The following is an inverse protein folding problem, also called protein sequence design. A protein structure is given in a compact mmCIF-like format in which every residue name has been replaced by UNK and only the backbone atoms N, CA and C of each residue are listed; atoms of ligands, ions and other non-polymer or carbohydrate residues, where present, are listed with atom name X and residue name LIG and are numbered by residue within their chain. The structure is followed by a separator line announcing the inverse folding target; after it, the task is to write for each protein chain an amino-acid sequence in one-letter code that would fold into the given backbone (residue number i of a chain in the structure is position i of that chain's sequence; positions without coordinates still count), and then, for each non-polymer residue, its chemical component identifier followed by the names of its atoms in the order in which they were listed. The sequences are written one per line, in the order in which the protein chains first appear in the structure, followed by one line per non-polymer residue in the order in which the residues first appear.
data_IF_333227717725
#
_entry.id   IF_333227717725
#
_cell.length_a   1.000
_cell.length_b   1.000
_cell.length_c   1.000
_cell.angle_alpha   90.00
_cell.angle_beta   90.00
_cell.angle_gamma   90.00
#
_symmetry.space_group_name_H-M   'P 1'
#
loop_
_entity.id
_entity.type
_entity.pdbx_description
1 polymer ?
#
# COMPACT_ATOMS: atom_id res chain seq x y z
N UNK A 1 -2.79 -16.12 -2.04
CA UNK A 1 -1.89 -14.57 -1.97
C UNK A 1 -0.21 -15.06 -2.01
N UNK A 2 0.33 -15.82 -2.37
CA UNK A 2 1.70 -16.08 -2.84
C UNK A 2 1.98 -15.55 -4.20
N UNK A 3 1.07 -15.88 -4.99
CA UNK A 3 0.87 -15.32 -6.70
C UNK A 3 0.72 -13.56 -6.75
N UNK A 4 -0.01 -13.11 -5.92
CA UNK A 4 -0.15 -11.97 -5.57
C UNK A 4 1.23 -11.31 -5.27
N UNK A 5 1.52 -11.60 -4.10
CA UNK A 5 2.73 -11.10 -3.72
C UNK A 5 3.77 -10.87 -4.80
N UNK A 6 4.21 -11.81 -6.03
CA UNK A 6 4.94 -12.61 -7.00
C UNK A 6 4.68 -11.71 -8.14
N UNK A 7 3.08 -11.30 -8.52
CA UNK A 7 2.74 -10.35 -9.36
C UNK A 7 3.24 -8.87 -9.06
N UNK A 8 3.08 -8.59 -7.89
CA UNK A 8 3.49 -7.05 -7.65
C UNK A 8 5.16 -7.15 -7.89
N UNK A 9 6.16 -8.19 -6.52
CA UNK A 9 7.38 -7.46 -7.27
C UNK A 9 7.84 -7.50 -8.74
N UNK A 10 7.79 -8.56 -10.04
CA UNK A 10 7.87 -9.27 -11.02
C UNK A 10 6.94 -7.95 -12.04
N UNK A 11 5.91 -7.23 -11.53
CA UNK A 11 5.58 -5.76 -12.28
C UNK A 11 5.68 -4.46 -12.02
N UNK A 12 6.14 -4.47 -10.25
CA UNK A 12 6.25 -2.93 -9.67
C UNK A 12 7.35 -2.52 -9.10
N UNK A 13 7.95 -3.76 -9.06
CA UNK A 13 9.39 -3.55 -7.95
C UNK A 13 10.72 -3.83 -9.16
N UNK A 14 10.43 -4.85 -9.51
CA UNK A 14 11.57 -5.66 -10.57
C UNK A 14 11.95 -4.19 -11.87
N UNK A 15 10.69 -3.70 -12.20
CA UNK A 15 11.04 -2.62 -13.25
C UNK A 15 10.99 -1.33 -12.07
N UNK A 16 12.10 -0.32 -12.51
CA UNK A 16 11.93 0.88 -11.96
C UNK A 16 11.45 1.74 -12.31
N UNK A 17 10.61 1.69 -12.80
CA UNK A 17 9.07 2.89 -13.25
C UNK A 17 8.57 2.85 -12.35
N UNK A 18 8.77 4.45 -11.59
CA UNK A 18 7.84 4.82 -10.54
C UNK A 18 6.41 5.07 -10.91
N UNK A 19 5.38 4.92 -10.16
CA UNK A 19 4.15 5.27 -10.57
C UNK A 19 3.09 5.87 -9.41
N UNK A 20 2.32 6.16 -9.65
CA UNK A 20 0.60 7.23 -8.31
C UNK A 20 -0.27 5.46 -8.97
N UNK A 21 -0.73 5.35 -7.64
CA UNK A 21 -1.53 4.28 -7.77
C UNK A 21 -2.92 5.13 -7.80
N UNK A 22 -3.32 6.19 -6.94
CA UNK A 22 -4.17 7.30 -6.67
C UNK A 22 -3.87 8.51 -7.70
N UNK A 23 -5.21 8.66 -8.51
CA UNK A 23 -5.55 9.52 -9.77
C UNK A 23 -5.83 10.26 -9.36
N UNK A 24 -7.10 10.31 -8.22
CA UNK A 24 -7.20 10.96 -7.58
C UNK A 24 -7.76 11.23 -6.30
N UNK A 25 -7.98 12.05 -5.24
CA UNK A 25 -7.18 11.95 -3.78
C UNK A 25 -8.61 11.95 -2.95
N UNK A 26 -9.60 12.17 -3.98
CA UNK A 26 -10.77 12.44 -2.73
C UNK A 26 -10.69 13.48 -2.22
N UNK A 27 -9.49 14.11 -1.70
CA UNK A 27 -9.88 15.34 -0.89
C UNK A 27 -9.68 16.97 -1.49
N UNK A 28 -8.69 17.01 -2.68
CA UNK A 28 -8.70 18.21 -3.86
C UNK A 28 -9.92 18.03 -4.90
N UNK A 29 -10.41 17.00 -4.94
CA UNK A 29 -12.16 17.11 -5.47
C UNK A 29 -13.14 16.41 -4.72
N UNK A 30 -13.82 15.77 -5.08
CA UNK A 30 -14.95 15.05 -4.16
C UNK A 30 -14.70 13.38 -5.08
N UNK A 31 -13.93 13.22 -5.59
CA UNK A 31 -13.77 11.81 -6.46
C UNK A 31 -12.55 11.25 -5.87
N UNK A 32 -12.47 10.09 -5.05
CA UNK A 32 -11.50 9.36 -5.28
C UNK A 32 -11.19 7.93 -6.44
N UNK A 33 -10.33 7.91 -6.92
CA UNK A 33 -10.37 7.22 -8.06
C UNK A 33 -8.94 6.33 -8.23
N UNK A 34 -8.46 5.12 -8.80
CA UNK A 34 -7.98 4.34 -9.18
C UNK A 34 -7.92 4.43 -10.71
N UNK A 35 -7.60 4.77 -11.23
CA UNK A 35 -7.28 4.67 -12.60
C UNK A 35 -6.75 3.79 -13.47
N UNK A 36 -5.69 2.63 -12.33
CA UNK A 36 -4.75 2.15 -12.89
C UNK A 36 -5.78 0.65 -13.58
N UNK A 37 -5.12 0.17 -14.80
CA UNK A 37 -5.80 -1.12 -15.58
C UNK A 37 -4.98 -1.89 -15.94
N UNK A 38 -4.10 -2.98 -14.96
CA UNK A 38 -3.71 -3.91 -15.06
C UNK A 38 -3.51 -4.87 -14.43
N UNK A 39 -3.20 -6.25 -14.55
CA UNK A 39 -2.93 -7.49 -13.95
C UNK A 39 -3.57 -7.01 -12.55
N UNK A 40 -3.32 -6.22 -11.58
CA UNK A 40 -3.70 -6.37 -9.99
C UNK A 40 -4.84 -5.45 -9.78
N UNK A 41 -4.92 -4.49 -10.85
CA UNK A 41 -5.68 -3.17 -10.40
C UNK A 41 -6.97 -3.16 -11.73
N UNK A 42 -8.05 -2.65 -11.21
CA UNK A 42 -9.20 -2.13 -12.05
C UNK A 42 -9.59 -1.02 -11.41
N UNK A 43 -10.23 -0.49 -12.77
CA UNK A 43 -10.56 1.25 -13.01
C UNK A 43 -11.70 1.30 -11.55
N UNK A 44 -11.28 2.38 -10.56
CA UNK A 44 -12.43 2.22 -9.83
C UNK A 44 -12.44 3.49 -9.17
N UNK A 45 -13.59 4.55 -8.97
CA UNK A 45 -13.81 5.74 -8.47
C UNK A 45 -15.17 5.97 -7.67
N UNK A 46 -15.06 6.72 -6.51
CA UNK A 46 -16.26 6.67 -5.60
C UNK A 46 -16.05 8.13 -5.49
N UNK A 47 -17.18 8.61 -4.85
CA UNK A 47 -17.76 10.03 -4.32
C UNK A 47 -17.46 10.10 -3.18
N UNK A 48 -16.28 10.53 -2.99
CA UNK A 48 -16.16 10.57 -1.21
C UNK A 48 -17.40 10.96 -0.41
N UNK A 49 -17.77 12.07 -0.74
CA UNK A 49 -19.16 12.92 0.18
C UNK A 49 -20.22 12.37 -0.12
N UNK A 50 -20.61 11.46 -0.67
CA UNK A 50 -21.85 10.62 -0.83
C UNK A 50 -21.21 9.40 -0.45
N UNK A 51 -20.22 9.25 -0.38
CA UNK A 51 -19.95 8.17 0.21
C UNK A 51 -20.18 7.91 1.88
N UNK A 52 -19.41 9.06 1.91
CA UNK A 52 -19.47 9.70 3.88
C UNK A 52 -20.75 9.18 4.64
N UNK A 53 -21.63 9.89 4.27
CA UNK A 53 -22.83 9.62 4.79
C UNK A 53 -23.71 7.99 4.79
N UNK A 54 -23.28 7.17 4.20
CA UNK A 54 -22.76 5.89 4.30
C UNK A 54 -22.04 4.56 4.89
N UNK A 55 -21.01 5.44 4.54
CA UNK A 55 -19.70 4.78 5.15
C UNK A 55 -19.06 5.76 6.04
N UNK A 56 -19.11 6.23 6.89
CA UNK A 56 -18.03 7.02 7.84
C UNK A 56 -17.05 6.41 7.71
N UNK A 57 -15.84 5.43 7.48
CA UNK A 57 -14.47 5.21 7.88
C UNK A 57 -14.04 5.61 6.04
N UNK A 58 -14.55 6.38 5.22
CA UNK A 58 -14.23 6.66 4.02
C UNK A 58 -13.11 8.02 3.75
N UNK A 59 -13.81 8.63 4.78
CA UNK A 59 -12.41 10.02 4.97
C UNK A 59 -10.83 9.11 5.33
N UNK A 60 -11.22 8.56 6.51
CA UNK A 60 -10.06 7.59 7.30
C UNK A 60 -8.88 7.15 6.13
N UNK A 61 -9.79 6.38 4.91
CA UNK A 61 -9.21 5.64 3.74
C UNK A 61 -9.03 6.43 3.30
N UNK A 62 -9.31 7.31 2.35
CA UNK A 62 -8.77 7.85 1.51
C UNK A 62 -7.29 9.12 2.00
N UNK A 63 -7.55 9.79 3.39
CA UNK A 63 -6.48 10.31 3.83
C UNK A 63 -5.21 9.03 4.00
N UNK A 64 -5.28 8.15 4.64
CA UNK A 64 -4.12 6.93 4.36
C UNK A 64 -3.86 6.13 3.29
N UNK A 65 -4.82 6.43 2.14
CA UNK A 65 -4.69 5.68 1.23
C UNK A 65 -3.40 6.66 0.33
N UNK A 66 -3.85 8.01 0.39
CA UNK A 66 -2.78 9.11 -0.34
C UNK A 66 -1.55 9.39 0.05
N UNK A 67 -1.51 9.30 1.83
CA UNK A 67 -0.44 8.72 2.33
C UNK A 67 0.43 7.77 2.12
N UNK A 68 0.09 7.04 2.32
CA UNK A 68 0.54 5.57 1.33
C UNK A 68 1.08 5.49 -0.27
N UNK A 69 0.20 6.56 -0.92
CA UNK A 69 0.73 6.67 -2.48
C UNK A 69 1.79 7.33 -2.38
N UNK A 70 2.18 8.36 -1.53
CA UNK A 70 3.03 9.20 -1.44
C UNK A 70 4.69 8.72 -1.17
N UNK A 71 4.33 7.57 0.01
CA UNK A 71 5.78 6.88 0.34
C UNK A 71 5.88 6.19 -0.25
N UNK A 72 5.21 5.13 -1.44
CA UNK A 72 5.43 3.90 -2.40
C UNK A 72 6.23 4.81 -3.31
N UNK A 73 6.03 6.15 -3.83
CA UNK A 73 6.24 6.59 -4.60
C UNK A 73 8.18 7.20 -4.37
N UNK A 74 8.32 7.68 -3.16
CA UNK A 74 9.37 8.20 -2.72
C UNK A 74 10.26 7.29 -2.44
N UNK A 75 9.76 6.24 -1.87
CA UNK A 75 10.33 4.95 -1.75
C UNK A 75 11.02 4.63 -3.40
N UNK A 76 10.31 4.80 -4.05
CA UNK A 76 10.33 3.99 -5.16
C UNK A 76 11.65 5.13 -6.03
N UNK A 77 11.24 5.95 -6.38
CA UNK A 77 12.20 7.06 -6.84
C UNK A 77 13.77 6.86 -5.82
N UNK A 78 13.76 6.64 -5.06
CA UNK A 78 15.12 6.36 -3.73
C UNK A 78 15.61 5.44 -3.90
N UNK A 79 15.29 3.95 -4.42
CA UNK A 79 15.99 2.47 -4.44
C UNK A 79 16.81 2.71 -5.79
N UNK A 80 16.98 3.33 -6.72
CA UNK A 80 18.27 3.09 -7.57
C UNK A 80 19.72 4.09 -6.87
N UNK A 81 19.10 5.01 -5.68
CA UNK A 81 20.60 5.70 -5.40
C UNK A 81 21.55 4.85 -4.19
N UNK A 82 20.06 3.86 -4.05
CA UNK A 82 20.91 3.06 -2.70
C UNK A 82 21.63 1.86 -3.08
N UNK A 83 22.74 1.49 -2.52
CA UNK A 83 23.15 0.31 -3.09
C UNK A 83 22.88 -1.05 -2.62
N UNK A 84 22.93 -1.99 -3.36
CA UNK A 84 22.53 -3.18 -3.03
C UNK A 84 22.95 -3.97 -2.18
N UNK A 85 23.86 -4.00 -1.97
CA UNK A 85 24.64 -3.89 -0.78
C UNK A 85 24.10 -3.64 0.71
N UNK A 86 23.23 -2.71 0.64
CA UNK A 86 22.89 -1.30 1.80
C UNK A 86 21.09 -2.48 2.25
N UNK A 87 21.35 -3.23 3.21
CA UNK A 87 19.91 -3.69 3.90
C UNK A 87 18.69 -2.83 4.22
N UNK A 88 19.08 -1.52 3.97
CA UNK A 88 17.85 -0.24 3.96
C UNK A 88 16.84 -0.53 2.82
N UNK A 89 17.90 -1.23 1.68
CA UNK A 89 17.09 -1.10 0.43
C UNK A 89 16.29 -2.09 0.41
N UNK A 90 16.34 -3.34 1.19
CA UNK A 90 15.69 -4.40 0.76
C UNK A 90 14.54 -4.26 1.85
N UNK A 91 14.67 -3.27 3.22
CA UNK A 91 13.47 -3.37 3.86
C UNK A 91 12.73 -2.65 3.52
N UNK A 92 13.20 -1.35 2.17
CA UNK A 92 12.16 0.04 2.03
C UNK A 92 11.47 -1.41 0.69
N UNK A 93 11.99 -1.95 -0.17
CA UNK A 93 11.34 -2.88 -1.38
C UNK A 93 10.04 -3.32 -0.65
N UNK A 94 10.66 -4.22 0.59
CA UNK A 94 9.29 -5.12 1.45
C UNK A 94 8.47 -3.93 1.85
N UNK A 95 8.65 -3.04 2.15
CA UNK A 95 7.29 -2.16 2.68
C UNK A 95 6.82 -1.72 1.23
N UNK A 96 7.34 -1.44 0.21
CA UNK A 96 6.79 -0.78 -0.80
C UNK A 96 5.63 -2.10 -1.28
N UNK A 97 6.70 -3.10 -1.23
CA UNK A 97 5.67 -4.49 -1.74
C UNK A 97 3.97 -4.29 -0.85
N UNK A 98 4.35 -4.46 0.23
CA UNK A 98 3.31 -4.04 1.37
C UNK A 98 2.11 -3.42 0.83
N UNK A 99 2.46 -1.97 0.90
CA UNK A 99 1.99 -0.89 0.68
C UNK A 99 1.20 -1.27 -0.27
N UNK A 100 1.55 -1.58 -1.60
CA UNK A 100 0.82 -1.89 -3.37
C UNK A 100 -0.21 -2.99 -2.73
N UNK A 101 0.32 -4.16 -1.96
CA UNK A 101 -1.17 -5.31 -1.60
C UNK A 101 -2.05 -4.78 -0.73
N UNK A 102 -1.84 -3.79 -0.07
CA UNK A 102 -3.05 -3.23 0.33
C UNK A 102 -3.53 -2.12 -0.38
N UNK A 103 -3.02 -1.88 -1.35
CA UNK A 103 -3.97 -0.78 -2.60
C UNK A 103 -4.55 -1.87 -3.61
N UNK A 104 -4.28 -3.35 -3.67
CA UNK A 104 -4.80 -4.12 -4.62
C UNK A 104 -6.28 -4.50 -3.61
N UNK A 105 -6.03 -4.73 -2.34
CA UNK A 105 -7.08 -4.68 -1.74
C UNK A 105 -8.29 -3.76 -1.56
N UNK A 106 -7.49 -2.90 -1.07
CA UNK A 106 -8.59 -1.41 -1.34
C UNK A 106 -9.33 -1.28 -2.61
N UNK A 107 -8.35 -0.99 -3.95
CA UNK A 107 -9.30 -1.64 -5.33
C UNK A 107 -9.91 -2.64 -5.21
N UNK A 108 -10.59 -3.70 -4.82
CA UNK A 108 -11.14 -4.45 -4.63
C UNK A 108 -12.19 -4.23 -4.28
N UNK A 109 -12.07 -3.26 -2.56
CA UNK A 109 -13.06 -2.99 -1.98
C UNK A 109 -14.07 -2.07 -2.73
N UNK A 110 -13.15 -0.94 -3.26
CA UNK A 110 -14.15 -0.09 -4.14
C UNK A 110 -14.69 -0.40 -5.07
N UNK A 111 -14.41 -1.34 -6.25
CA UNK A 111 -15.29 -2.33 -6.96
C UNK A 111 -16.11 -2.99 -6.24
N UNK A 112 -15.91 -3.23 -5.06
CA UNK A 112 -17.11 -4.41 -4.40
C UNK A 112 -18.00 -3.53 -4.00
N UNK A 113 -18.72 -1.80 -3.72
CA UNK A 113 -18.82 -0.82 -3.23
C UNK A 113 -20.41 -1.15 -3.03
N UNK A 114 -20.82 -1.09 -4.32
CA UNK A 114 -22.38 -1.49 -4.90
C UNK A 114 -23.21 -3.16 -4.06
N UNK A 115 -22.29 -4.12 -3.90
CA UNK A 115 -22.14 -5.07 -3.55
C UNK A 115 -22.48 -5.84 -2.01
N UNK A 116 -21.91 -4.57 -1.71
CA UNK A 116 -21.99 -4.88 0.13
C UNK A 116 -22.69 -4.35 0.39
N UNK A 117 -23.50 -4.70 1.85
CA UNK A 117 -24.06 -3.55 2.65
C UNK A 117 -23.26 -2.28 3.01
N UNK A 118 -23.89 -0.78 3.22
CA UNK A 118 -23.20 -0.07 3.78
C UNK A 118 -22.28 -0.93 5.41
N UNK A 119 -23.14 -1.59 6.07
CA UNK A 119 -22.20 -1.67 7.44
C UNK A 119 -21.67 -2.67 6.91
N UNK A 120 -21.54 -3.72 5.85
CA UNK A 120 -20.13 -5.12 5.95
C UNK A 120 -19.35 -3.93 5.23
N UNK A 121 -19.35 -3.16 4.64
CA UNK A 121 -18.37 -2.88 3.73
C UNK A 121 -17.52 -1.70 4.74
N UNK A 122 -18.65 -0.85 5.23
CA UNK A 122 -17.62 -0.01 6.69
C UNK A 122 -16.60 -0.56 7.66
N UNK A 123 -17.09 -2.30 7.42
CA UNK A 123 -16.52 -2.61 8.55
C UNK A 123 -15.02 -3.20 7.73
N UNK A 124 -15.41 -3.52 6.45
CA UNK A 124 -14.00 -3.54 5.86
C UNK A 124 -13.31 -2.66 5.64
N UNK A 125 -13.45 -1.36 5.28
CA UNK A 125 -12.66 -0.40 5.09
C UNK A 125 -12.18 0.30 6.72
N UNK A 126 -12.71 -0.09 7.81
CA UNK A 126 -12.10 0.02 8.90
C UNK A 126 -11.30 -0.86 9.10
N UNK A 127 -11.25 -2.19 9.03
CA UNK A 127 -9.86 -3.25 8.88
C UNK A 127 -8.95 -2.41 7.93
N UNK A 128 -9.04 -2.35 6.70
CA UNK A 128 -8.51 -1.52 6.17
C UNK A 128 -7.83 -0.75 7.02
N UNK A 129 -7.92 -0.10 6.81
CA UNK A 129 -7.96 1.79 7.74
C UNK A 129 -6.65 1.33 8.82
N UNK A 130 -6.94 0.37 9.53
CA UNK A 130 -6.40 -0.38 10.65
C UNK A 130 -4.94 -0.75 10.28
N UNK A 131 -5.04 -1.75 9.56
CA UNK A 131 -3.76 -2.12 9.28
C UNK A 131 -2.87 -1.20 8.19
N UNK A 132 -3.22 -0.50 7.29
CA UNK A 132 -2.87 0.76 6.12
C UNK A 132 -2.09 1.36 6.93
N UNK A 133 -2.69 2.19 8.03
CA UNK A 133 -2.53 3.20 9.15
C UNK A 133 -1.01 2.70 9.66
N UNK A 134 -0.96 1.33 10.41
CA UNK A 134 0.06 0.69 10.73
C UNK A 134 1.31 0.69 9.84
N UNK A 135 1.20 0.30 8.55
CA UNK A 135 1.68 0.24 7.54
C UNK A 135 2.50 1.56 7.37
N UNK A 136 1.54 2.96 7.17
CA UNK A 136 1.84 4.05 6.69
C UNK A 136 2.89 4.08 8.10
N UNK A 137 2.56 4.32 9.64
CA UNK A 137 3.62 4.68 10.29
C UNK A 137 4.42 3.95 10.24
N UNK A 138 5.29 2.67 10.27
CA UNK A 138 6.16 1.71 10.23
C UNK A 138 6.96 2.37 8.79
N UNK A 139 6.15 2.53 7.79
CA UNK A 139 6.94 2.74 6.47
C UNK A 139 7.62 4.71 6.68
N UNK A 140 7.12 5.63 7.39
CA UNK A 140 7.19 6.48 7.61
C UNK A 140 8.42 6.67 8.06
N UNK A 141 8.60 6.17 9.73
CA UNK A 141 9.42 6.06 10.24
C UNK A 141 11.05 5.64 9.80
N UNK A 142 10.90 4.68 8.94
CA UNK A 142 12.13 3.75 8.46
C UNK A 142 12.38 4.66 7.30
N UNK A 143 11.83 5.78 6.60
CA UNK A 143 11.82 6.10 5.21
C UNK A 143 13.07 7.64 6.01
N UNK A 144 12.27 8.38 7.09
CA UNK A 144 12.97 9.70 7.82
C UNK A 144 13.90 8.90 8.32
N UNK A 145 14.28 8.05 8.87
CA UNK A 145 15.29 7.30 9.55
C UNK A 145 16.15 7.41 8.35
N UNK A 146 16.14 6.08 7.70
CA UNK A 146 16.88 6.64 6.73
C UNK A 146 17.50 7.60 5.83
N UNK A 147 16.51 8.53 5.40
CA UNK A 147 16.92 10.26 5.35
C UNK A 147 18.10 11.27 6.72
N UNK A 148 17.82 10.35 7.10
CA UNK A 148 18.62 11.20 9.24
C UNK A 148 20.19 9.96 9.14
N UNK A 149 20.04 9.00 8.36
CA UNK A 149 21.28 8.19 7.98
C UNK A 149 21.17 7.46 9.48
N UNK A 150 20.50 7.23 9.92
CA UNK A 150 19.62 6.05 10.89
C UNK A 150 19.30 5.14 10.52
N UNK A 151 19.59 3.59 10.68
CA UNK A 151 19.19 2.70 10.80
C UNK A 151 18.18 1.60 11.73
N UNK A 152 16.79 1.90 11.55
CA UNK A 152 16.24 0.97 12.62
C UNK A 152 14.85 0.72 11.87
N UNK A 153 15.72 -0.93 11.97
CA UNK A 153 15.29 -2.46 11.42
C UNK A 153 13.73 -3.24 12.55
N UNK A 154 13.97 -2.51 13.47
CA UNK A 154 13.42 -3.57 14.77
C UNK A 154 11.64 -3.29 14.38
N UNK A 155 11.42 -2.14 13.76
CA UNK A 155 9.95 -2.00 13.90
C UNK A 155 9.40 -3.01 12.31
N UNK A 156 9.33 -3.70 11.65
CA UNK A 156 9.31 -4.88 11.07
C UNK A 156 8.21 -5.80 11.76
N UNK A 157 8.86 -6.27 13.11
CA UNK A 157 8.07 -7.21 13.77
C UNK A 157 6.37 -6.64 13.86
N UNK A 158 6.26 -5.53 13.88
CA UNK A 158 5.24 -4.97 14.19
C UNK A 158 3.83 -4.71 13.12
N UNK A 159 4.92 -5.57 11.71
CA UNK A 159 3.65 -5.58 10.88
C UNK A 159 2.87 -6.58 10.41
N UNK A 160 3.70 -8.05 11.23
CA UNK A 160 2.83 -9.20 11.23
C UNK A 160 1.69 -9.21 11.32
N UNK A 161 0.72 -8.36 11.95
CA UNK A 161 -0.49 -8.58 11.88
C UNK A 161 -1.07 -8.33 10.85
N UNK A 162 -0.60 -6.87 10.25
CA UNK A 162 -0.70 -6.80 8.50
C UNK A 162 -0.67 -7.90 7.54
N UNK A 163 0.18 -8.93 7.81
CA UNK A 163 0.73 -9.83 7.32
C UNK A 163 -0.22 -11.15 6.69
N UNK A 164 -0.41 -11.42 8.08
CA UNK A 164 -1.95 -12.20 8.38
C UNK A 164 -3.34 -11.45 7.65
N UNK A 165 -2.95 -10.42 8.23
CA UNK A 165 -4.90 -9.65 7.22
C UNK A 165 -4.59 -9.84 5.53
N UNK A 166 -3.48 -9.53 4.73
CA UNK A 166 -3.44 -9.49 3.71
C UNK A 166 -3.08 -11.50 2.99
N UNK A 167 -3.30 -12.05 4.27
CA UNK A 167 -2.88 -13.65 4.03
C UNK A 167 -1.86 -13.84 3.12
N UNK A 168 -0.99 -13.29 3.83
CA UNK A 168 0.55 -13.93 3.18
C UNK A 168 1.88 -13.72 4.57
N UNK A 169 3.23 -13.86 4.47
CA UNK A 169 4.05 -14.13 5.27
C UNK A 169 5.18 -12.88 5.32
N UNK A 170 6.09 -12.36 5.62
CA UNK A 170 7.17 -11.69 5.32
C UNK A 170 8.41 -12.88 4.98
N UNK A 171 8.41 -13.62 5.49
CA UNK A 171 9.29 -14.90 4.52
C UNK A 171 8.95 -15.47 3.13
N UNK A 172 7.48 -14.72 2.83
CA UNK A 172 7.26 -15.00 1.32
C UNK A 172 7.71 -13.86 0.28
N UNK A 173 7.27 -12.51 1.07
CA UNK A 173 8.16 -11.89 0.20
C UNK A 173 9.67 -11.81 0.18
N UNK A 174 9.92 -11.99 0.98
CA UNK A 174 11.50 -12.03 1.59
C UNK A 174 12.44 -13.39 0.40
N UNK A 175 11.59 -14.43 0.29
CA UNK A 175 12.22 -15.20 -0.75
C UNK A 175 12.23 -14.73 -2.64
N UNK A 176 10.96 -14.11 -2.35
CA UNK A 176 11.00 -13.10 -3.92
C UNK A 176 11.81 -12.03 -4.10
N UNK A 177 12.28 -11.43 -2.85
CA UNK A 177 12.92 -10.18 -3.34
C UNK A 177 13.98 -10.71 -3.19
N UNK A 178 15.10 -11.62 -2.31
CA UNK A 178 15.87 -12.18 -2.10
C UNK A 178 16.67 -12.49 -3.99
N UNK A 179 15.63 -12.47 -4.74
CA UNK A 179 16.09 -12.56 -6.44
C UNK A 179 16.31 -11.31 -6.56
N UNK A 180 16.46 -10.83 -7.12
CA UNK A 180 16.88 -9.16 -7.17
C UNK A 180 17.85 -8.75 -7.00
N UNK A 181 18.19 -8.93 -5.60
CA UNK A 181 19.41 -8.35 -5.16
C UNK A 181 20.59 -9.42 -4.62
#
# INVERSE_FOLDING_TARGET
MSYIIRTIIQNYIENTKCFGIVDKDGISTDEFAIYRSDLLFVKASLNVRQTQGQIPSILGSVSIAKNLDYYQNKICHEIPSIPDANHIKIILQKLRVIIIALFVRLNKLMAEIKSLSSNTYNKHLLEWNKHSDQILLVTSTVFIGYKQGKTESKILDTTRGTMGYLGTSMSSIDKEISNLY
#
